data_IF_200417506439
#
_entry.id   IF_200417506439
#
_cell.length_a   1.000
_cell.length_b   1.000
_cell.length_c   1.000
_cell.angle_alpha   90.00
_cell.angle_beta   90.00
_cell.angle_gamma   90.00
#
_symmetry.space_group_name_H-M   'P 1'
#
loop_
_entity.id
_entity.type
_entity.pdbx_description
1 polymer ?
#
# COMPACT_ATOMS: atom_id res chain seq x y z
N UNK A 1 8.16 28.83 95.36
CA UNK A 1 7.86 28.49 94.12
C UNK A 1 5.94 28.24 93.57
N UNK A 2 5.84 29.14 92.58
CA UNK A 2 4.59 29.02 92.19
C UNK A 2 4.43 29.20 90.77
N UNK A 3 3.93 27.88 90.22
CA UNK A 3 4.13 27.61 88.95
C UNK A 3 2.92 28.04 88.22
N UNK A 4 2.77 28.19 86.93
CA UNK A 4 1.34 29.29 86.31
C UNK A 4 0.68 28.31 86.03
N UNK A 5 -0.57 28.15 85.72
CA UNK A 5 -1.30 27.13 85.31
C UNK A 5 -1.50 27.48 83.49
N UNK A 6 -1.51 26.41 83.04
CA UNK A 6 -1.70 27.26 81.49
C UNK A 6 -3.21 26.56 81.03
N UNK A 7 -3.31 27.77 80.51
CA UNK A 7 -4.69 27.96 80.26
C UNK A 7 -5.01 26.98 78.71
N UNK A 8 -6.38 26.11 79.34
CA UNK A 8 -6.84 25.18 77.96
C UNK A 8 -7.42 26.23 77.26
N UNK A 9 -6.99 26.51 76.36
CA UNK A 9 -8.49 27.14 74.78
C UNK A 9 -9.00 26.32 74.65
N UNK A 10 -10.28 25.80 74.97
CA UNK A 10 -11.18 24.99 74.40
C UNK A 10 -12.24 25.75 73.13
N UNK A 11 -11.61 25.61 72.34
CA UNK A 11 -12.33 25.56 70.34
C UNK A 11 -13.55 25.49 70.93
N UNK A 12 -14.63 26.76 70.69
CA UNK A 12 -15.56 26.94 70.50
C UNK A 12 -16.48 25.85 69.58
N UNK A 13 -17.42 25.52 69.69
CA UNK A 13 -18.38 24.49 68.43
C UNK A 13 -18.17 24.71 67.26
N UNK A 14 -18.37 26.72 67.23
CA UNK A 14 -18.26 27.55 65.89
C UNK A 14 -16.89 27.03 65.18
N UNK A 15 -15.73 27.55 65.84
CA UNK A 15 -14.42 27.27 65.75
C UNK A 15 -14.15 25.77 65.02
N UNK A 16 -14.71 24.65 64.98
CA UNK A 16 -14.42 23.38 64.81
C UNK A 16 -15.54 23.06 63.33
N UNK A 17 -16.57 23.75 63.40
CA UNK A 17 -17.15 23.54 62.03
C UNK A 17 -16.34 24.80 61.59
N UNK A 18 -15.73 25.35 61.25
CA UNK A 18 -15.21 26.18 60.25
C UNK A 18 -14.08 25.55 60.35
N UNK A 19 -13.26 25.08 61.11
CA UNK A 19 -12.02 24.27 60.51
C UNK A 19 -12.21 22.92 59.90
N UNK A 20 -13.59 22.32 60.17
CA UNK A 20 -13.94 20.82 58.73
C UNK A 20 -14.56 21.26 57.99
N UNK A 21 -15.18 22.40 57.78
CA UNK A 21 -15.64 23.16 56.16
C UNK A 21 -14.46 23.96 55.80
N UNK A 22 -13.47 24.30 55.58
CA UNK A 22 -11.61 24.99 55.02
C UNK A 22 -11.16 23.49 54.76
N UNK A 23 -11.41 22.57 55.64
CA UNK A 23 -10.36 21.11 55.38
C UNK A 23 -11.13 20.00 54.06
N UNK A 24 -12.51 20.42 53.99
CA UNK A 24 -13.60 20.27 52.97
C UNK A 24 -13.69 20.58 51.19
N UNK A 25 -13.36 21.68 51.25
CA UNK A 25 -12.92 22.64 50.28
C UNK A 25 -11.27 21.97 49.73
N UNK A 26 -10.73 22.46 50.45
CA UNK A 26 -9.27 21.66 49.81
C UNK A 26 -9.11 20.58 49.24
N UNK A 27 -9.85 19.55 49.92
CA UNK A 27 -9.70 18.15 49.18
C UNK A 27 -10.66 17.80 47.89
N UNK A 28 -11.16 19.23 47.10
CA UNK A 28 -12.55 19.22 45.83
C UNK A 28 -11.33 20.18 44.81
N UNK A 29 -10.48 20.34 45.28
CA UNK A 29 -9.63 21.40 44.43
C UNK A 29 -8.33 20.84 43.48
N UNK A 30 -7.86 19.48 44.12
CA UNK A 30 -7.05 18.16 43.39
C UNK A 30 -7.24 17.31 42.58
N UNK A 31 -8.64 17.16 42.29
CA UNK A 31 -8.45 15.59 41.10
C UNK A 31 -8.60 16.16 39.99
N UNK A 32 -7.46 16.47 39.53
CA UNK A 32 -7.34 16.48 37.83
C UNK A 32 -8.10 15.61 37.10
N UNK A 33 -8.72 15.62 36.81
CA UNK A 33 -9.86 14.49 35.97
C UNK A 33 -8.96 13.65 35.17
N UNK A 34 -8.59 12.59 35.80
CA UNK A 34 -8.00 11.42 35.77
C UNK A 34 -8.26 11.46 33.44
N UNK A 35 -7.73 11.88 32.90
CA UNK A 35 -7.96 11.70 31.61
C UNK A 35 -7.41 10.04 31.11
N UNK A 36 -8.57 9.31 30.71
CA UNK A 36 -8.70 7.99 30.66
C UNK A 36 -7.25 7.75 29.94
N UNK A 37 -6.45 7.40 29.67
CA UNK A 37 -5.69 6.69 28.64
C UNK A 37 -5.95 6.58 27.39
N UNK A 38 -6.28 7.24 26.44
CA UNK A 38 -6.79 6.88 25.01
C UNK A 38 -6.26 5.28 24.49
N UNK A 39 -7.40 5.25 24.20
CA UNK A 39 -7.77 3.70 23.13
C UNK A 39 -6.62 3.34 22.32
N UNK A 40 -5.76 2.68 22.24
CA UNK A 40 -4.85 2.31 21.30
C UNK A 40 -6.19 1.76 20.28
N UNK A 41 -5.60 2.12 18.89
CA UNK A 41 -5.87 1.43 17.66
C UNK A 41 -5.51 1.20 17.00
N UNK A 42 -5.07 0.32 16.31
CA UNK A 42 -4.02 0.22 15.31
C UNK A 42 -4.31 -0.28 13.80
N UNK A 43 -3.68 0.35 12.70
CA UNK A 43 -3.80 0.05 11.15
C UNK A 43 -3.02 -1.07 10.83
N UNK A 44 -3.14 -1.50 10.17
CA UNK A 44 -2.10 -2.49 9.47
C UNK A 44 -1.94 -1.82 7.95
N UNK A 45 -0.46 -1.99 7.67
CA UNK A 45 -0.17 -1.58 6.74
C UNK A 45 1.05 -2.97 5.98
N UNK A 46 0.56 -2.64 5.04
CA UNK A 46 1.47 -3.63 4.55
C UNK A 46 1.72 -3.49 2.36
N UNK A 47 3.00 -3.54 2.70
CA UNK A 47 4.25 -2.44 1.66
C UNK A 47 5.32 -3.01 1.02
N UNK A 48 5.88 -3.49 0.40
CA UNK A 48 7.30 -4.38 -0.58
C UNK A 48 8.18 -3.25 -0.11
N UNK A 49 8.91 -3.16 1.60
CA UNK A 49 9.81 -2.10 2.10
C UNK A 49 11.40 -2.77 1.72
N UNK A 50 11.07 -3.93 0.90
CA UNK A 50 12.43 -4.81 0.75
C UNK A 50 12.35 -5.02 -0.50
N UNK A 51 13.22 -4.89 -1.41
CA UNK A 51 13.66 -5.36 -2.84
C UNK A 51 13.46 -4.26 -3.60
N UNK A 52 13.04 -4.72 -5.62
CA UNK A 52 13.39 -3.50 -6.24
C UNK A 52 12.21 -2.04 -6.20
N UNK A 53 11.19 -2.55 -5.88
CA UNK A 53 9.75 -1.90 -5.54
C UNK A 53 9.57 -0.96 -4.36
N UNK A 54 10.80 -1.35 -3.28
CA UNK A 54 10.85 -0.39 -1.67
C UNK A 54 10.96 0.98 -1.85
N UNK A 55 11.44 1.62 -2.94
CA UNK A 55 11.62 3.21 -3.05
C UNK A 55 9.96 4.20 -3.25
N UNK A 56 9.12 3.27 -3.64
CA UNK A 56 7.72 4.17 -3.73
C UNK A 56 7.16 3.52 -2.28
N UNK A 57 7.32 2.43 -2.16
CA UNK A 57 6.55 1.65 -0.54
C UNK A 57 7.27 2.21 0.80
N UNK A 58 8.66 3.03 1.06
CA UNK A 58 9.01 3.45 1.96
C UNK A 58 8.67 5.12 1.70
N UNK A 59 7.77 5.42 0.56
CA UNK A 59 7.50 7.20 0.61
C UNK A 59 5.80 6.84 0.85
N UNK A 60 4.94 5.90 0.81
CA UNK A 60 3.98 5.59 1.21
C UNK A 60 3.98 5.77 2.40
N UNK A 61 4.87 4.63 3.52
CA UNK A 61 4.73 4.65 4.66
C UNK A 61 5.43 5.75 5.57
N UNK A 62 6.22 6.16 4.63
CA UNK A 62 6.35 8.05 5.49
C UNK A 62 5.36 8.85 5.18
N UNK A 63 4.47 8.96 3.89
CA UNK A 63 3.41 9.85 4.24
C UNK A 63 2.40 9.02 5.23
N UNK A 64 2.11 7.83 5.42
CA UNK A 64 1.57 7.00 6.36
C UNK A 64 1.56 7.86 7.78
N UNK A 65 2.97 7.40 8.72
CA UNK A 65 3.46 8.58 9.45
C UNK A 65 2.90 9.34 9.63
N UNK A 66 3.39 10.22 8.55
CA UNK A 66 2.93 11.75 9.27
C UNK A 66 1.65 11.58 9.68
N UNK A 67 1.18 11.42 8.37
CA UNK A 67 -0.86 11.74 8.42
C UNK A 67 -1.38 11.26 9.64
N UNK A 68 -0.65 10.13 10.16
CA UNK A 68 -1.06 9.46 11.56
C UNK A 68 -0.42 10.25 12.98
N UNK A 69 0.73 10.50 12.53
CA UNK A 69 1.05 11.56 13.49
C UNK A 69 0.50 12.88 13.72
N UNK A 70 0.26 13.31 12.84
CA UNK A 70 -0.75 14.48 12.61
C UNK A 70 -2.16 14.22 13.12
N UNK A 71 -2.73 13.24 12.76
CA UNK A 71 -4.03 13.14 13.39
C UNK A 71 -4.02 12.51 15.11
N UNK A 72 -2.93 11.66 15.95
CA UNK A 72 -2.57 11.82 17.00
C UNK A 72 -2.49 13.15 17.40
N UNK A 73 -1.44 13.86 17.34
CA UNK A 73 -0.95 15.48 17.75
C UNK A 73 -2.73 16.22 17.65
N UNK A 74 -3.60 16.46 16.73
CA UNK A 74 -4.06 17.10 16.27
C UNK A 74 -5.86 16.05 17.50
N UNK A 75 -5.39 15.55 17.99
CA UNK A 75 -6.70 14.87 18.04
C UNK A 75 -7.98 14.54 17.73
N UNK A 76 -8.06 13.94 16.62
CA UNK A 76 -8.58 13.73 15.36
C UNK A 76 -10.02 12.70 15.86
N UNK A 77 -9.78 11.80 16.97
CA UNK A 77 -10.64 11.21 17.32
C UNK A 77 -10.64 11.13 18.80
N UNK A 78 -11.54 12.16 19.76
CA UNK A 78 -10.79 12.24 20.92
C UNK A 78 -11.28 10.45 21.92
N UNK A 79 -10.26 10.37 22.96
CA UNK A 79 -10.02 9.02 23.48
C UNK A 79 -9.49 8.19 22.61
N UNK A 80 -8.77 8.36 21.87
CA UNK A 80 -8.03 7.42 20.43
C UNK A 80 -6.78 7.39 20.35
N UNK A 81 -6.15 7.02 19.81
CA UNK A 81 -4.52 6.80 19.52
C UNK A 81 -4.26 5.78 18.82
N UNK A 82 -4.04 6.14 17.38
CA UNK A 82 -3.61 5.40 16.20
C UNK A 82 -2.22 5.26 16.58
N UNK A 83 -1.86 3.77 15.85
CA UNK A 83 -0.41 2.74 16.00
C UNK A 83 -0.44 2.30 14.57
N UNK A 84 0.56 2.56 14.04
CA UNK A 84 0.45 2.12 12.61
C UNK A 84 1.17 0.08 12.56
N UNK A 85 0.83 -1.09 12.47
CA UNK A 85 1.54 -2.27 12.48
C UNK A 85 1.91 -2.45 11.15
N UNK A 86 3.30 -2.03 10.98
CA UNK A 86 3.80 -1.85 9.00
C UNK A 86 4.30 -3.95 9.28
N UNK A 87 4.38 -3.68 8.12
CA UNK A 87 4.68 -5.50 7.62
C UNK A 87 5.67 -5.19 6.04
N UNK A 88 6.18 -5.74 5.69
CA UNK A 88 7.13 -5.51 4.82
C UNK A 88 6.54 -7.34 4.11
N UNK A 89 6.28 -7.19 2.69
CA UNK A 89 5.67 -8.30 2.10
C UNK A 89 6.78 -8.41 0.70
N UNK A 90 7.83 -7.28 1.54
CA UNK A 90 8.92 -8.10 0.28
C UNK A 90 10.10 -9.25 0.71
N UNK A 91 10.92 -10.03 -0.16
CA UNK A 91 11.67 -10.89 0.38
C UNK A 91 12.97 -10.77 -0.28
N UNK A 92 13.96 -10.94 0.64
CA UNK A 92 15.42 -10.93 -0.77
C UNK A 92 15.67 -12.29 -1.21
N UNK A 93 14.68 -13.36 -1.13
CA UNK A 93 14.35 -14.20 -2.11
C UNK A 93 13.94 -14.27 -3.53
N UNK A 94 12.43 -13.31 -2.95
CA UNK A 94 11.88 -12.77 -4.41
C UNK A 94 12.53 -11.72 -5.18
N UNK A 95 13.38 -11.02 -4.76
CA UNK A 95 13.85 -9.33 -4.78
C UNK A 95 12.51 -8.50 -4.84
N UNK A 96 11.67 -8.49 -4.80
CA UNK A 96 10.52 -7.90 -4.65
C UNK A 96 9.20 -8.02 -3.88
N UNK A 97 7.76 -8.00 -3.90
CA UNK A 97 6.50 -8.82 -2.89
C UNK A 97 7.00 -10.43 -3.22
N UNK A 98 6.57 -10.40 -2.06
CA UNK A 98 6.33 -12.20 -1.96
C UNK A 98 4.83 -12.44 -1.87
N UNK A 99 4.18 -13.32 -2.60
CA UNK A 99 3.01 -13.20 -2.16
C UNK A 99 2.36 -14.33 -0.58
N UNK A 100 3.13 -15.19 -0.76
CA UNK A 100 3.24 -15.87 0.67
C UNK A 100 3.46 -14.90 1.62
N UNK A 101 4.50 -14.48 1.75
CA UNK A 101 4.69 -13.23 2.80
C UNK A 101 3.94 -12.29 3.24
N UNK A 102 2.61 -11.80 1.76
CA UNK A 102 1.73 -10.77 2.06
C UNK A 102 0.56 -11.70 2.50
N UNK A 103 0.20 -13.16 2.52
CA UNK A 103 -0.56 -14.05 3.36
C UNK A 103 -0.06 -13.82 4.48
N UNK A 104 0.87 -13.86 5.26
CA UNK A 104 1.43 -14.35 6.31
C UNK A 104 0.63 -13.23 6.70
N UNK A 105 1.51 -11.78 6.35
CA UNK A 105 1.25 -10.41 7.35
C UNK A 105 -0.46 -10.22 7.34
N UNK A 106 -0.85 -10.63 6.46
CA UNK A 106 -2.69 -10.33 6.60
C UNK A 106 -3.17 -11.26 7.55
N UNK A 107 -2.66 -12.64 8.00
CA UNK A 107 -3.32 -13.15 9.00
C UNK A 107 -2.99 -12.76 9.95
N UNK A 108 -1.26 -12.49 10.36
CA UNK A 108 -1.33 -11.29 11.79
C UNK A 108 -1.65 -10.23 12.10
N UNK A 109 -2.38 -9.10 10.88
CA UNK A 109 -3.11 -8.64 11.09
C UNK A 109 -4.38 -8.72 11.16
N UNK A 110 -5.25 -9.64 10.69
CA UNK A 110 -6.47 -10.65 11.32
C UNK A 110 -6.69 -10.70 13.27
N UNK A 111 -5.40 -11.34 13.37
CA UNK A 111 -4.99 -12.21 14.36
C UNK A 111 -4.89 -10.90 15.64
N UNK A 112 -4.57 -10.05 15.55
CA UNK A 112 -4.27 -8.91 16.20
C UNK A 112 -5.69 -8.19 16.32
N UNK A 113 -6.50 -8.29 17.77
CA UNK A 113 -7.60 -7.61 17.52
C UNK A 113 -7.67 -6.11 18.21
N UNK A 114 -6.20 -5.67 17.94
CA UNK A 114 -6.39 -3.71 17.80
C UNK A 114 -6.54 -3.05 16.49
N UNK A 115 -6.21 -4.61 15.33
CA UNK A 115 -6.00 -3.51 13.98
C UNK A 115 -7.38 -3.84 13.46
N UNK A 116 -7.93 -2.32 13.33
CA UNK A 116 -9.46 -2.50 12.51
C UNK A 116 -9.58 -2.19 11.46
N UNK A 117 -8.27 -2.01 10.49
CA UNK A 117 -8.52 -1.51 9.32
C UNK A 117 -6.87 -1.94 8.89
N UNK A 118 -6.84 -1.90 7.49
CA UNK A 118 -5.35 -2.17 6.72
C UNK A 118 -5.39 -0.95 5.62
N UNK A 119 -4.47 -0.44 5.61
CA UNK A 119 -3.51 -0.10 4.32
C UNK A 119 -2.13 -0.59 3.26
N UNK A 120 -2.70 -0.93 2.31
CA UNK A 120 -2.12 -1.36 1.01
C UNK A 120 -2.71 -2.94 0.57
N UNK A 121 -2.28 -3.98 0.32
CA UNK A 121 -0.90 -4.08 -0.53
C UNK A 121 -0.56 -2.59 -1.36
N UNK A 122 1.11 -2.95 -1.60
CA UNK A 122 0.87 -2.30 -3.08
C UNK A 122 1.17 -2.91 -4.03
N UNK A 123 1.25 -4.24 -4.21
CA UNK A 123 1.14 -5.10 -5.32
C UNK A 123 -0.24 -5.61 -5.49
N UNK A 124 -0.14 -6.08 -6.68
CA UNK A 124 -1.54 -6.57 -6.69
C UNK A 124 -1.11 -7.88 -6.46
N UNK A 125 -0.30 -8.64 -6.59
CA UNK A 125 -0.16 -10.11 -6.03
C UNK A 125 -0.11 -10.29 -5.11
N UNK A 126 0.34 -9.61 -4.27
CA UNK A 126 0.09 -9.29 -2.52
C UNK A 126 -1.28 -9.14 -2.50
N UNK A 127 -1.99 -8.48 -3.50
CA UNK A 127 -3.36 -8.36 -3.00
C UNK A 127 -4.70 -9.23 -3.24
N UNK A 128 -4.34 -9.91 -4.52
CA UNK A 128 -4.48 -11.25 -4.40
C UNK A 128 -4.70 -12.66 -3.45
N UNK A 129 -3.28 -12.14 -2.71
CA UNK A 129 -3.07 -13.66 -1.92
C UNK A 129 -3.51 -13.14 -0.53
N UNK A 130 -3.84 -12.13 -0.12
CA UNK A 130 -4.15 -11.20 1.14
C UNK A 130 -5.47 -11.29 1.33
N UNK A 131 -6.28 -10.56 -0.01
CA UNK A 131 -7.80 -10.49 0.07
C UNK A 131 -8.72 -11.56 0.82
N UNK A 132 -8.79 -12.53 0.62
CA UNK A 132 -9.27 -13.86 1.08
C UNK A 132 -9.65 -13.56 2.25
N UNK A 133 -7.86 -13.84 3.00
CA UNK A 133 -7.59 -13.97 4.40
C UNK A 133 -8.16 -12.52 5.14
N UNK A 134 -8.33 -11.70 4.94
CA UNK A 134 -8.83 -10.38 5.14
C UNK A 134 -10.57 -10.44 5.02
N UNK A 135 -10.81 -10.72 3.85
CA UNK A 135 -12.09 -10.91 3.97
C UNK A 135 -12.91 -12.01 4.80
N UNK A 136 -12.37 -13.42 5.39
CA UNK A 136 -12.61 -14.01 6.49
C UNK A 136 -12.50 -13.48 7.78
N UNK A 137 -11.77 -12.63 7.94
CA UNK A 137 -11.25 -11.47 9.01
C UNK A 137 -11.98 -10.43 9.47
N UNK A 138 -12.99 -10.42 8.37
CA UNK A 138 -13.76 -9.12 8.64
C UNK A 138 -12.85 -7.64 8.29
N UNK A 139 -11.43 -7.56 7.87
CA UNK A 139 -10.81 -6.28 8.14
C UNK A 139 -10.82 -5.93 6.83
N UNK A 140 -11.41 -4.59 6.46
CA UNK A 140 -11.46 -3.82 5.50
C UNK A 140 -9.97 -3.52 4.97
N UNK A 141 -9.19 -3.27 3.52
CA UNK A 141 -8.08 -2.65 3.32
C UNK A 141 -8.29 -1.68 1.82
N UNK A 142 -7.68 -0.75 1.84
CA UNK A 142 -7.47 0.20 1.34
C UNK A 142 -5.95 0.47 0.56
N UNK A 143 -5.78 0.41 -0.99
CA UNK A 143 -4.66 -0.15 -1.40
C UNK A 143 -4.33 1.18 -2.10
N UNK A 144 -3.07 1.60 -2.39
CA UNK A 144 -2.37 2.64 -2.50
C UNK A 144 -1.78 2.87 -4.08
N UNK A 145 -1.95 1.75 -4.51
CA UNK A 145 -1.31 1.10 -5.95
C UNK A 145 -2.08 -0.06 -6.97
N UNK A 146 -2.34 -0.63 -6.03
CA UNK A 146 -2.65 -2.38 -6.58
C UNK A 146 -3.66 -2.29 -7.29
N UNK A 147 -3.63 -1.97 -8.18
CA UNK A 147 -4.43 -2.03 -9.89
C UNK A 147 -5.32 -3.17 -10.48
N UNK A 148 -5.04 -4.11 -9.90
CA UNK A 148 -5.48 -5.65 -11.03
C UNK A 148 -6.65 -5.37 -10.85
N UNK A 149 -7.81 -5.44 -11.68
CA UNK A 149 -9.24 -5.02 -11.81
C UNK A 149 -10.06 -6.52 -10.96
N UNK A 150 -9.68 -7.93 -11.10
CA UNK A 150 -10.03 -9.31 -10.63
C UNK A 150 -10.37 -9.12 -9.27
N UNK A 151 -9.41 -8.73 -8.64
CA UNK A 151 -9.92 -8.45 -6.71
C UNK A 151 -10.93 -7.80 -6.66
N UNK A 152 -11.23 -6.91 -7.08
CA UNK A 152 -12.60 -6.69 -6.97
C UNK A 152 -13.88 -6.54 -7.69
N UNK A 153 -13.68 -8.00 -9.30
CA UNK A 153 -14.87 -8.26 -9.97
C UNK A 153 -15.72 -9.07 -9.68
N UNK A 154 -16.92 -8.75 -9.40
CA UNK A 154 -17.96 -9.88 -9.18
C UNK A 154 -17.89 -11.49 -9.83
N UNK A 155 -17.33 -11.47 -10.82
CA UNK A 155 -17.40 -13.07 -11.20
C UNK A 155 -16.00 -13.49 -10.49
N UNK A 156 -14.99 -12.95 -9.70
CA UNK A 156 -14.09 -13.41 -8.50
C UNK A 156 -14.63 -13.64 -7.28
N UNK A 157 -15.76 -13.08 -7.24
CA UNK A 157 -16.49 -12.57 -5.41
C UNK A 157 -15.76 -14.28 -4.66
N UNK A 158 -15.97 -15.00 -4.93
CA UNK A 158 -15.90 -16.29 -3.98
C UNK A 158 -14.56 -16.58 -3.78
N UNK A 159 -13.85 -16.34 -4.82
CA UNK A 159 -12.24 -16.24 -4.77
C UNK A 159 -11.63 -15.02 -3.92
N UNK A 160 -12.45 -13.66 -3.95
CA UNK A 160 -11.82 -12.54 -3.32
C UNK A 160 -12.17 -11.72 -2.01
N UNK A 161 -13.33 -12.69 -2.82
CA UNK A 161 -14.83 -12.20 -0.95
C UNK A 161 -15.37 -13.33 -0.46
N UNK A 162 -14.85 -14.21 0.23
CA UNK A 162 -15.55 -15.40 0.69
C UNK A 162 -16.43 -15.02 1.83
N UNK A 163 -16.44 -14.19 2.55
CA UNK A 163 -17.18 -13.77 3.56
C UNK A 163 -18.22 -12.71 2.90
N UNK A 164 -18.32 -12.74 1.56
CA UNK A 164 -19.46 -11.85 1.04
C UNK A 164 -19.37 -10.53 0.93
N UNK A 165 -18.63 -9.98 2.08
CA UNK A 165 -18.58 -8.28 1.89
C UNK A 165 -17.69 -7.64 0.99
N UNK A 166 -17.51 -6.57 0.31
CA UNK A 166 -16.70 -5.84 0.11
C UNK A 166 -15.71 -5.00 1.07
N UNK A 167 -14.70 -5.71 0.67
CA UNK A 167 -13.65 -5.14 2.02
C UNK A 167 -11.95 -4.16 1.12
N UNK A 168 -11.98 -5.07 -0.37
CA UNK A 168 -11.23 -4.32 -0.78
C UNK A 168 -11.29 -2.62 -1.48
N UNK A 169 -10.32 -1.97 -0.97
CA UNK A 169 -10.94 -0.63 -1.95
C UNK A 169 -9.56 0.16 -2.17
N UNK A 170 -9.90 1.07 -3.69
CA UNK A 170 -8.21 1.87 -4.00
C UNK A 170 -8.45 3.45 -3.64
N UNK A 171 -7.64 3.95 -3.82
CA UNK A 171 -7.46 5.38 -4.09
C UNK A 171 -7.02 5.79 -5.64
N UNK A 172 -6.54 4.42 -6.34
CA UNK A 172 -6.82 4.95 -7.70
C UNK A 172 -7.41 3.71 -8.54
N UNK A 173 -7.17 4.28 -9.63
CA UNK A 173 -7.81 3.52 -10.84
C UNK A 173 -7.07 1.80 -11.22
N UNK A 174 -8.28 1.04 -12.07
CA UNK A 174 -7.56 -0.18 -12.33
C UNK A 174 -7.30 -0.42 -13.75
N UNK A 175 -6.55 -1.13 -14.33
CA UNK A 175 -6.01 -1.93 -15.22
C UNK A 175 -7.17 -2.05 -16.52
N UNK A 176 -8.18 -2.34 -16.21
CA UNK A 176 -9.28 -2.27 -16.94
C UNK A 176 -9.38 -0.22 -17.50
N UNK A 177 -8.43 0.26 -17.05
CA UNK A 177 -8.73 1.84 -18.12
C UNK A 177 -7.54 2.00 -18.34
N UNK A 178 -6.02 1.41 -17.30
CA UNK A 178 -4.93 1.87 -17.69
C UNK A 178 -4.42 1.54 -18.99
N UNK A 179 -4.28 -0.14 -18.94
CA UNK A 179 -3.87 -0.76 -20.16
C UNK A 179 -5.06 -0.23 -21.73
N UNK A 180 -6.06 0.16 -21.73
CA UNK A 180 -6.52 0.33 -22.77
C UNK A 180 -6.44 1.94 -23.13
N UNK A 181 -5.83 2.97 -22.29
CA UNK A 181 -5.71 4.22 -22.39
C UNK A 181 -4.47 3.82 -23.29
N UNK A 182 -3.31 3.08 -22.78
CA UNK A 182 -2.06 3.31 -23.23
C UNK A 182 -2.09 2.70 -24.81
N UNK A 183 -3.10 1.64 -25.12
CA UNK A 183 -3.10 1.41 -26.70
C UNK A 183 -3.83 2.52 -27.59
N UNK A 184 -4.91 3.19 -26.52
CA UNK A 184 -5.63 3.98 -27.38
C UNK A 184 -4.64 4.94 -28.39
N UNK A 185 -3.66 5.71 -26.63
CA UNK A 185 -2.47 6.18 -27.09
C UNK A 185 -1.62 5.96 -28.05
N UNK A 186 -0.79 4.91 -28.38
CA UNK A 186 -0.05 4.71 -29.45
C UNK A 186 -1.13 4.43 -30.57
N UNK A 187 -2.05 4.22 -30.84
CA UNK A 187 -2.81 4.26 -31.65
C UNK A 187 -3.32 5.92 -32.42
N UNK A 188 -3.78 6.30 -31.50
CA UNK A 188 -4.62 7.52 -31.78
C UNK A 188 -3.36 9.00 -32.11
N UNK A 189 -2.25 8.79 -31.01
CA UNK A 189 -1.62 9.65 -30.96
C UNK A 189 0.31 9.44 -31.90
N UNK A 190 0.71 8.10 -31.59
CA UNK A 190 2.08 7.50 -31.75
C UNK A 190 1.65 6.92 -33.34
N UNK A 191 0.69 6.72 -33.93
CA UNK A 191 -0.05 5.92 -34.89
C UNK A 191 0.28 4.45 -35.51
N UNK A 192 0.88 3.88 -34.32
CA UNK A 192 1.61 3.00 -33.78
C UNK A 192 0.83 1.72 -34.85
N UNK A 193 1.29 0.66 -36.01
CA UNK A 193 0.28 -0.06 -36.59
C UNK A 193 1.18 -1.12 -36.09
N UNK A 194 2.33 -1.59 -35.42
CA UNK A 194 2.45 -3.19 -34.81
C UNK A 194 3.21 -3.05 -33.80
N UNK A 195 2.99 -3.68 -32.72
CA UNK A 195 3.47 -3.90 -31.08
C UNK A 195 3.80 -4.95 -31.00
N UNK A 196 5.26 -5.52 -30.07
CA UNK A 196 5.68 -6.25 -29.09
C UNK A 196 5.09 -6.23 -28.18
N UNK A 197 4.21 -7.47 -26.96
CA UNK A 197 3.96 -7.19 -25.50
C UNK A 197 4.91 -7.89 -24.86
N UNK A 198 5.90 -7.58 -24.09
CA UNK A 198 6.33 -8.22 -22.84
C UNK A 198 5.61 -7.83 -21.92
N UNK A 199 5.74 -8.95 -20.76
CA UNK A 199 5.12 -8.68 -19.28
C UNK A 199 6.42 -9.64 -18.09
N UNK A 200 6.40 -9.16 -17.22
CA UNK A 200 7.18 -9.49 -16.07
C UNK A 200 6.73 -11.14 -15.61
N UNK A 201 5.91 -11.81 -15.79
CA UNK A 201 5.11 -12.67 -15.03
C UNK A 201 4.03 -12.39 -13.79
N UNK A 202 4.76 -11.15 -13.26
CA UNK A 202 3.45 -10.41 -12.17
C UNK A 202 1.96 -10.72 -12.69
N UNK A 203 1.15 -10.62 -11.23
CA UNK A 203 0.09 -10.50 -11.86
C UNK A 203 -0.53 -8.73 -11.88
N UNK A 204 0.29 -8.25 -12.00
CA UNK A 204 0.13 -6.58 -12.14
C UNK A 204 0.53 -7.21 -13.34
N UNK A 205 1.69 -7.29 -13.92
CA UNK A 205 2.15 -6.68 -15.52
C UNK A 205 1.87 -7.52 -16.28
N UNK A 206 0.99 -9.15 -16.08
CA UNK A 206 0.13 -9.83 -16.84
C UNK A 206 -0.98 -8.85 -17.39
N UNK A 207 -1.68 -8.80 -16.24
CA UNK A 207 -3.21 -7.99 -15.87
C UNK A 207 -3.10 -6.67 -17.14
N UNK A 208 -2.02 -6.03 -16.65
CA UNK A 208 -1.75 -4.93 -17.50
C UNK A 208 -1.79 -5.04 -19.19
N UNK A 209 -0.89 -5.85 -19.43
CA UNK A 209 -0.50 -6.29 -20.67
C UNK A 209 -1.74 -7.20 -21.25
N UNK A 210 -2.25 -7.87 -20.81
CA UNK A 210 -3.72 -8.41 -21.36
C UNK A 210 -4.64 -7.35 -21.77
N UNK A 211 -5.17 -6.26 -20.54
CA UNK A 211 -6.12 -5.38 -21.04
C UNK A 211 -5.63 -4.17 -22.39
N UNK A 212 -4.30 -3.81 -22.28
CA UNK A 212 -3.68 -3.16 -22.84
C UNK A 212 -3.35 -4.05 -24.63
N UNK A 213 -3.54 -5.48 -24.85
CA UNK A 213 -3.16 -6.15 -26.24
C UNK A 213 -4.58 -6.17 -26.65
N UNK A 214 -5.40 -6.34 -25.79
CA UNK A 214 -6.76 -6.48 -26.29
C UNK A 214 -7.39 -5.43 -26.58
N UNK A 215 -6.94 -4.05 -26.19
CA UNK A 215 -7.44 -2.73 -26.66
C UNK A 215 -6.39 -2.59 -28.15
N UNK A 216 -5.10 -2.96 -27.81
CA UNK A 216 -4.27 -2.62 -29.13
C UNK A 216 -5.04 -3.60 -30.20
N UNK A 217 -5.22 -4.61 -30.37
CA UNK A 217 -6.03 -5.11 -31.34
C UNK A 217 -7.14 -5.07 -31.59
N UNK A 218 -8.05 -4.36 -30.94
CA UNK A 218 -9.84 -3.43 -30.88
C UNK A 218 -9.22 -2.03 -31.90
N UNK A 219 -8.17 -1.87 -31.89
CA UNK A 219 -7.57 -0.16 -32.37
C UNK A 219 -6.96 -0.52 -33.78
N UNK A 220 -7.03 -2.16 -34.47
CA UNK A 220 -6.31 -2.30 -35.52
C UNK A 220 -5.19 -2.53 -35.30
N UNK A 221 -4.18 -2.31 -34.11
CA UNK A 221 -2.66 -2.54 -34.16
C UNK A 221 -2.43 -3.89 -34.00
N UNK A 222 -1.27 -4.22 -34.76
CA UNK A 222 -1.50 -5.83 -35.06
C UNK A 222 -0.31 -6.10 -33.86
N UNK A 223 -0.52 -6.87 -33.03
CA UNK A 223 0.13 -7.36 -32.49
C UNK A 223 0.95 -8.20 -33.08
N UNK A 224 2.49 -8.45 -32.71
CA UNK A 224 3.31 -9.21 -33.85
C UNK A 224 3.98 -10.61 -32.74
N UNK A 225 3.87 -10.27 -31.42
CA UNK A 225 4.01 -11.46 -30.41
C UNK A 225 4.26 -11.24 -28.75
N UNK A 226 4.31 -12.11 -28.24
CA UNK A 226 3.97 -11.77 -26.77
C UNK A 226 4.62 -12.71 -26.02
N UNK A 227 6.10 -12.40 -24.88
CA UNK A 227 6.22 -13.42 -23.93
C UNK A 227 6.75 -12.99 -22.67
N UNK A 228 7.02 -13.52 -21.98
CA UNK A 228 6.89 -13.00 -20.62
C UNK A 228 8.44 -12.93 -20.58
N UNK A 229 8.46 -12.08 -19.41
CA UNK A 229 10.07 -11.96 -19.00
C UNK A 229 10.02 -12.76 -17.27
N UNK A 230 11.43 -13.36 -16.85
CA UNK A 230 12.20 -13.54 -15.73
C UNK A 230 12.43 -11.81 -15.21
N UNK A 231 12.24 -11.85 -14.16
CA UNK A 231 12.25 -10.16 -13.66
C UNK A 231 13.97 -10.63 -12.75
N UNK A 232 14.39 -12.03 -12.74
CA UNK A 232 15.67 -12.63 -12.60
C UNK A 232 16.68 -12.55 -13.30
N UNK A 233 16.39 -12.83 -15.04
CA UNK A 233 17.13 -13.39 -15.55
C UNK A 233 18.02 -11.99 -15.50
N UNK A 234 19.49 -12.69 -15.86
CA UNK A 234 20.96 -11.60 -16.02
C UNK A 234 20.36 -10.49 -17.30
N UNK A 235 20.03 -11.12 -18.53
CA UNK A 235 19.65 -10.45 -19.53
C UNK A 235 18.76 -10.65 -20.19
N UNK A 236 18.01 -9.57 -21.57
CA UNK A 236 17.08 -9.42 -21.90
C UNK A 236 17.33 -9.51 -23.74
N UNK A 237 18.82 -10.03 -24.03
CA UNK A 237 19.46 -9.61 -25.23
C UNK A 237 18.60 -10.45 -26.42
N UNK A 238 18.59 -11.90 -26.21
CA UNK A 238 17.77 -12.58 -26.81
C UNK A 238 16.32 -12.25 -27.21
N UNK A 239 15.67 -12.16 -26.18
CA UNK A 239 14.37 -11.24 -26.84
C UNK A 239 14.29 -10.20 -27.18
N UNK A 240 15.12 -9.34 -26.82
CA UNK A 240 15.20 -8.08 -27.76
C UNK A 240 15.48 -8.16 -29.38
N UNK A 241 16.50 -9.10 -29.38
CA UNK A 241 16.61 -9.93 -30.57
C UNK A 241 16.20 -10.38 -31.39
N UNK A 242 15.19 -11.27 -31.25
CA UNK A 242 14.08 -11.41 -31.55
C UNK A 242 13.14 -10.50 -31.90
N UNK A 243 12.61 -9.40 -30.67
CA UNK A 243 11.90 -8.14 -31.36
C UNK A 243 12.58 -7.32 -32.29
N UNK A 244 13.89 -7.27 -32.37
CA UNK A 244 14.51 -6.34 -33.90
C UNK A 244 14.02 -7.51 -35.10
N UNK A 245 13.93 -8.56 -34.95
CA UNK A 245 13.99 -9.31 -36.27
C UNK A 245 12.43 -9.04 -36.77
N UNK A 246 11.41 -8.93 -36.30
CA UNK A 246 10.20 -8.40 -36.19
C UNK A 246 10.02 -7.43 -36.75
N UNK A 247 10.97 -6.19 -36.01
CA UNK A 247 11.05 -4.73 -36.48
C UNK A 247 9.35 -4.07 -36.41
N UNK A 248 8.79 -4.49 -35.24
CA UNK A 248 7.24 -3.39 -34.59
C UNK A 248 7.95 -2.14 -34.79
N UNK A 249 6.67 -1.19 -34.75
CA UNK A 249 6.56 0.51 -34.53
C UNK A 249 6.80 0.25 -32.64
N UNK A 250 6.45 -0.40 -32.00
CA UNK A 250 6.61 -0.30 -30.54
C UNK A 250 6.77 -1.79 -29.94
N UNK A 251 7.11 -1.78 -28.26
CA UNK A 251 7.44 -2.37 -27.29
C UNK A 251 6.74 -2.18 -26.72
N UNK A 252 5.30 -2.66 -25.77
CA UNK A 252 4.97 -2.65 -24.67
C UNK A 252 4.96 -3.71 -23.64
N UNK A 253 5.69 -3.37 -22.73
CA UNK A 253 6.10 -3.76 -21.09
C UNK A 253 5.27 -3.99 -20.16
N UNK A 254 4.38 -4.90 -19.85
CA UNK A 254 3.74 -4.88 -18.74
C UNK A 254 4.67 -5.27 -17.52
N UNK A 255 4.73 -4.83 -16.67
CA UNK A 255 5.13 -4.84 -15.24
C UNK A 255 6.03 -3.34 -14.96
N UNK A 256 6.62 -4.22 -13.36
CA UNK A 256 7.23 -3.09 -12.55
C UNK A 256 9.20 -2.90 -12.60
N UNK A 257 9.34 -1.70 -12.16
CA UNK A 257 10.88 -1.43 -11.99
C UNK A 257 12.17 -2.76 -12.38
N UNK A 258 11.57 -3.62 -11.54
CA UNK A 258 12.53 -4.77 -11.22
C UNK A 258 13.30 -5.55 -12.62
N UNK A 259 12.65 -5.90 -13.75
CA UNK A 259 12.72 -6.45 -14.74
C UNK A 259 12.63 -4.53 -15.98
N UNK A 260 11.82 -3.88 -15.82
CA UNK A 260 11.74 -2.82 -16.56
C UNK A 260 12.82 -1.99 -16.77
N UNK A 261 13.33 -1.66 -15.58
CA UNK A 261 14.98 -0.70 -15.85
C UNK A 261 16.04 -1.40 -16.58
N UNK A 262 16.39 -2.37 -16.80
CA UNK A 262 17.43 -3.41 -17.42
C UNK A 262 16.90 -3.67 -19.00
N UNK A 263 15.44 -3.59 -18.80
CA UNK A 263 14.82 -3.91 -19.95
C UNK A 263 14.98 -2.68 -21.01
N UNK A 264 14.17 -1.86 -20.59
CA UNK A 264 14.80 -0.52 -20.78
C UNK A 264 16.16 0.09 -21.38
N UNK A 265 17.23 0.08 -20.58
CA UNK A 265 18.74 0.31 -20.78
C UNK A 265 19.14 -0.75 -21.94
N UNK A 266 18.45 -2.00 -22.27
CA UNK A 266 19.12 -2.62 -23.12
C UNK A 266 18.42 -3.20 -24.45
N UNK A 267 16.68 -2.36 -24.40
CA UNK A 267 15.96 -1.99 -25.44
C UNK A 267 16.33 -0.62 -26.55
N UNK A 268 17.26 0.43 -25.30
CA UNK A 268 18.22 1.48 -26.23
C UNK A 268 18.85 1.26 -26.59
N UNK A 269 19.82 0.10 -26.72
CA UNK A 269 21.25 -0.49 -27.36
C UNK A 269 20.10 -1.16 -28.29
N UNK A 270 19.68 -2.26 -28.17
CA UNK A 270 19.40 -3.16 -29.45
C UNK A 270 17.93 -2.89 -30.55
N UNK A 271 16.98 -1.91 -29.95
CA UNK A 271 16.09 -1.29 -30.74
C UNK A 271 15.53 -0.09 -30.82
N UNK A 272 16.73 0.81 -30.70
CA UNK A 272 16.38 2.34 -30.17
C UNK A 272 15.60 3.16 -30.92
N UNK A 273 15.41 2.64 -32.59
CA UNK A 273 13.87 3.47 -33.07
C UNK A 273 12.27 2.88 -32.74
N UNK A 274 12.55 1.85 -32.10
CA UNK A 274 11.58 1.04 -31.68
C UNK A 274 10.74 2.25 -30.08
N UNK A 275 9.45 2.61 -30.40
CA UNK A 275 8.78 3.24 -29.41
C UNK A 275 8.47 2.42 -28.39
N UNK A 276 9.08 2.79 -26.96
CA UNK A 276 8.70 1.99 -25.83
C UNK A 276 7.91 2.56 -24.77
N UNK A 277 6.72 1.60 -24.13
CA UNK A 277 5.76 2.14 -23.70
C UNK A 277 5.59 0.96 -22.26
N UNK A 278 5.15 1.41 -20.77
CA UNK A 278 4.87 0.70 -20.10
C UNK A 278 3.62 1.19 -19.28
N UNK A 279 3.29 0.50 -17.98
CA UNK A 279 1.84 1.28 -17.14
C UNK A 279 3.17 1.83 -15.90
N UNK A 280 2.00 2.06 -15.01
CA UNK A 280 2.35 2.99 -13.62
C UNK A 280 3.78 2.69 -13.19
N UNK A 281 3.64 1.14 -12.87
CA UNK A 281 4.40 0.49 -11.97
C UNK A 281 5.95 0.77 -12.81
N UNK A 282 6.33 1.70 -14.08
CA UNK A 282 7.49 1.89 -14.59
C UNK A 282 7.81 3.30 -14.18
N UNK A 283 6.66 3.98 -13.11
CA UNK A 283 6.83 5.14 -12.66
C UNK A 283 7.63 5.44 -11.51
N UNK A 284 8.99 5.26 -11.87
CA UNK A 284 10.38 5.43 -10.76
C UNK A 284 11.23 6.26 -10.93
N UNK A 285 11.98 6.91 -10.12
CA UNK A 285 13.64 7.62 -10.00
C UNK A 285 14.24 6.32 -10.97
N UNK A 286 14.22 5.23 -10.04
CA UNK A 286 14.89 4.46 -10.56
C UNK A 286 15.51 3.72 -12.53
N UNK A 287 14.19 4.04 -12.84
CA UNK A 287 14.00 4.12 -13.86
C UNK A 287 15.12 5.21 -15.10
N UNK A 288 14.98 6.31 -14.55
CA UNK A 288 15.21 7.77 -15.04
C UNK A 288 16.84 7.54 -14.68
N UNK A 289 17.24 6.81 -13.61
CA UNK A 289 18.48 6.69 -13.34
C UNK A 289 19.36 5.75 -13.61
N UNK A 290 18.60 4.47 -13.94
CA UNK A 290 19.50 3.11 -14.40
C UNK A 290 18.90 2.99 -15.64
N UNK A 291 18.43 3.23 -16.70
CA UNK A 291 17.94 2.86 -18.14
C UNK A 291 18.69 3.79 -18.81
#
# INVERSE_FOLDING_TARGET
MIYPQGDQYMLTRRQTLLAATATAVIGIAGVDPAHAADKVVKIGVDLSLTGADSQGAVSVKNALVMAFDAANEGHAIPGYKFELLVTDDGTATAGQYDPAQAATNARKMVADKDVVASIGPQMSGAGKAMTPILSQGGLATITPSSTNPDITNPKFAEQYRPAGKPIYFRTVTTDAFQGPNMANFFAEKLKVKSVYVLDDSGAFGVGVADSFQKQAEAKGIKVLGRDRLDPKAADYTAILTKIKSLNPDALYYGGVTQAGVKLAKQAYDIIPNVIKGGPDGMTSSDLLSGA
#
